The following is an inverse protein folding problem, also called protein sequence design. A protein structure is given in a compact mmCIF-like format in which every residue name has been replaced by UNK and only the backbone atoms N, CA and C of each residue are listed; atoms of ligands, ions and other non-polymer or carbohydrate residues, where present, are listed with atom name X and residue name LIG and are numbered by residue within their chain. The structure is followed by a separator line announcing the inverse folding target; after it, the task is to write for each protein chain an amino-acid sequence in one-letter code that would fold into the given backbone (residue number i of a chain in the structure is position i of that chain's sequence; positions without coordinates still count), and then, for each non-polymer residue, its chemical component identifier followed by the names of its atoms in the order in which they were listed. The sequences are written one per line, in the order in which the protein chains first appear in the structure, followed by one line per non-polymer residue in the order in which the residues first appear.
data_IF_186458195390
#
_entry.id   IF_186458195390
#
_cell.length_a   1.000
_cell.length_b   1.000
_cell.length_c   1.000
_cell.angle_alpha   90.00
_cell.angle_beta   90.00
_cell.angle_gamma   90.00
#
_symmetry.space_group_name_H-M   'P 1'
#
loop_
_entity.id
_entity.type
_entity.pdbx_description
1 polymer ?
#
# COMPACT_ATOMS: atom_id res chain seq x y z
N UNK A 1 -7.07 -0.41 -7.56
CA UNK A 1 -8.48 -0.57 -8.16
C UNK A 1 -9.24 -1.21 -7.67
N UNK A 2 -10.13 -0.40 -6.70
CA UNK A 2 -11.49 -1.68 -6.86
C UNK A 2 -12.16 -2.26 -7.47
N UNK A 3 -12.78 -2.80 -7.43
CA UNK A 3 -13.55 -3.53 -8.66
C UNK A 3 -15.02 -3.38 -7.88
N UNK A 4 -15.48 -2.66 -6.51
CA UNK A 4 -16.07 -2.82 -5.73
C UNK A 4 -17.14 -2.03 -6.28
N UNK A 5 -18.55 -1.34 -6.13
CA UNK A 5 -19.39 -0.10 -6.07
C UNK A 5 -19.14 0.86 -6.14
N UNK A 6 -19.70 2.21 -6.64
CA UNK A 6 -18.91 3.60 -6.84
C UNK A 6 -19.69 4.45 -5.66
N UNK A 7 -20.16 3.54 -4.95
CA UNK A 7 -20.72 4.65 -3.50
C UNK A 7 -20.12 4.45 -2.06
N UNK A 8 -19.23 5.66 -1.79
CA UNK A 8 -18.59 5.68 -0.15
C UNK A 8 -19.80 4.88 0.50
N UNK A 9 -19.10 4.74 1.79
CA UNK A 9 -19.56 4.73 3.07
C UNK A 9 -20.87 5.93 3.45
N UNK A 10 -20.16 6.76 3.14
CA UNK A 10 -20.86 8.41 3.38
C UNK A 10 -22.49 8.11 2.33
N UNK A 11 -22.96 7.25 1.60
CA UNK A 11 -23.78 7.20 0.75
C UNK A 11 -23.31 7.77 -0.94
N UNK A 12 -22.02 8.70 -0.49
CA UNK A 12 -21.87 9.52 -1.69
C UNK A 12 -21.63 9.17 -2.89
N UNK A 13 -21.32 9.46 -4.20
CA UNK A 13 -20.93 8.81 -5.35
C UNK A 13 -19.20 9.35 -5.32
N UNK A 14 -18.31 8.71 -4.98
CA UNK A 14 -17.05 9.43 -5.54
C UNK A 14 -16.71 9.55 -6.65
N UNK A 15 -16.41 10.85 -7.12
CA UNK A 15 -16.06 11.75 -7.98
C UNK A 15 -14.88 10.38 -8.69
N UNK A 16 -15.13 9.92 -9.63
CA UNK A 16 -14.54 9.19 -10.41
C UNK A 16 -13.60 10.04 -11.25
N UNK A 17 -12.35 10.69 -10.51
CA UNK A 17 -11.73 11.42 -11.47
C UNK A 17 -10.69 10.57 -11.97
N UNK A 18 -10.88 11.48 -13.41
CA UNK A 18 -10.38 10.05 -14.61
C UNK A 18 -9.13 9.66 -14.08
N UNK A 19 -8.30 8.23 -13.76
CA UNK A 19 -7.41 7.46 -14.00
C UNK A 19 -6.96 8.04 -15.56
N UNK A 20 -5.74 8.83 -15.40
CA UNK A 20 -5.13 8.60 -16.40
C UNK A 20 -3.83 7.91 -16.53
N UNK A 21 -3.72 6.80 -16.79
CA UNK A 21 -2.91 5.71 -17.31
C UNK A 21 -1.35 6.63 -17.43
N UNK A 22 -0.49 5.51 -16.82
CA UNK A 22 0.71 6.86 -16.13
C UNK A 22 1.49 6.37 -17.44
N UNK A 23 0.70 5.33 -18.17
CA UNK A 23 1.99 4.47 -19.20
C UNK A 23 0.75 4.67 -20.41
N UNK A 24 0.56 5.15 -21.81
CA UNK A 24 -0.26 5.07 -22.79
C UNK A 24 -0.18 3.79 -23.08
N UNK A 25 0.77 2.80 -22.75
CA UNK A 25 0.74 0.98 -22.91
C UNK A 25 -0.47 0.29 -22.28
N UNK A 26 -1.05 1.28 -21.14
CA UNK A 26 -2.30 0.13 -20.69
C UNK A 26 -3.09 0.36 -21.55
N UNK A 27 -3.69 -0.05 -22.33
CA UNK A 27 -4.92 -0.69 -23.17
C UNK A 27 -6.45 0.26 -21.94
N UNK A 28 -6.72 1.16 -22.70
CA UNK A 28 -8.17 0.94 -21.86
C UNK A 28 -8.61 -0.44 -21.44
N UNK A 29 -8.84 -0.56 -20.53
CA UNK A 29 -8.95 -2.14 -20.08
C UNK A 29 -10.74 -2.19 -20.59
N UNK A 30 -11.05 -3.12 -22.04
CA UNK A 30 -11.78 -2.75 -22.74
C UNK A 30 -12.69 -4.47 -21.80
N UNK A 31 -12.51 -4.79 -20.76
CA UNK A 31 -12.97 -5.69 -20.45
C UNK A 31 -14.19 -5.01 -19.74
N UNK A 32 -15.36 -5.77 -19.59
CA UNK A 32 -16.61 -5.21 -18.87
C UNK A 32 -16.08 -5.96 -17.56
N UNK A 33 -15.75 -4.72 -16.87
CA UNK A 33 -15.55 -5.09 -15.46
C UNK A 33 -16.72 -5.73 -14.37
N UNK A 34 -16.41 -7.00 -14.32
CA UNK A 34 -17.16 -7.59 -13.52
C UNK A 34 -17.41 -6.72 -12.21
N UNK A 35 -17.88 -6.25 -11.21
CA UNK A 35 -18.02 -5.94 -9.97
C UNK A 35 -18.14 -6.78 -9.10
N UNK A 36 -17.42 -6.74 -8.01
CA UNK A 36 -17.13 -7.86 -7.17
C UNK A 36 -18.18 -8.72 -6.56
N UNK A 37 -18.86 -7.41 -6.15
CA UNK A 37 -20.36 -7.27 -5.49
C UNK A 37 -20.01 -7.12 -4.29
N UNK A 38 -18.95 -6.68 -3.74
CA UNK A 38 -18.58 -5.89 -2.97
C UNK A 38 -18.67 -4.54 -2.24
N UNK A 39 -19.05 -3.86 -1.18
CA UNK A 39 -18.93 -2.57 -0.93
C UNK A 39 -17.55 -2.26 -0.80
N UNK A 40 -16.85 -0.90 -1.53
CA UNK A 40 -15.46 -0.39 -1.68
C UNK A 40 -14.97 -0.36 -0.01
N UNK A 41 -15.33 -0.35 0.82
CA UNK A 41 -14.91 -0.47 2.48
C UNK A 41 -14.16 -1.70 2.60
N UNK A 42 -14.52 -2.75 1.89
CA UNK A 42 -14.03 -3.95 2.49
C UNK A 42 -12.77 -4.38 1.02
N UNK A 43 -12.95 -3.56 0.15
CA UNK A 43 -11.85 -3.61 -0.86
C UNK A 43 -10.67 -2.53 -0.92
N UNK A 44 -10.88 -1.65 -0.32
CA UNK A 44 -9.86 -0.39 -0.06
C UNK A 44 -9.38 0.19 0.86
N UNK A 45 -8.19 0.08 1.39
CA UNK A 45 -7.81 1.02 2.45
C UNK A 45 -8.60 2.48 2.78
N UNK A 46 -8.42 3.00 1.56
CA UNK A 46 -8.92 4.45 2.27
C UNK A 46 -10.47 4.09 2.65
N UNK A 47 -11.35 3.59 1.51
CA UNK A 47 -12.69 3.77 2.31
C UNK A 47 -12.80 2.77 3.27
N UNK A 48 -11.66 1.86 3.65
CA UNK A 48 -12.06 0.62 4.99
C UNK A 48 -11.77 2.02 6.11
N UNK A 49 -11.25 2.94 5.75
CA UNK A 49 -10.89 4.12 7.04
C UNK A 49 -11.57 4.42 6.87
N UNK A 50 -12.30 5.30 5.96
CA UNK A 50 -13.29 6.20 6.09
C UNK A 50 -14.78 5.67 6.55
N UNK A 51 -15.08 4.30 6.41
CA UNK A 51 -16.02 3.22 7.21
C UNK A 51 -15.83 3.46 9.00
N UNK A 52 -14.37 3.42 9.22
CA UNK A 52 -14.05 2.95 10.70
C UNK A 52 -14.06 4.46 11.04
N UNK A 53 -13.98 5.67 11.15
CA UNK A 53 -14.58 7.00 11.04
C UNK A 53 -12.80 7.29 11.27
N UNK A 54 -11.66 6.94 10.44
CA UNK A 54 -11.04 8.17 10.56
C UNK A 54 -10.97 9.07 10.16
N UNK A 55 -9.78 10.35 10.24
CA UNK A 55 -10.03 11.93 10.24
C UNK A 55 -9.70 11.74 8.42
N UNK A 56 -10.33 12.36 7.67
CA UNK A 56 -10.46 12.53 5.98
C UNK A 56 -8.91 12.84 5.98
N UNK A 57 -8.69 14.02 6.54
CA UNK A 57 -6.95 14.10 6.72
C UNK A 57 -5.76 12.96 6.41
N UNK A 58 -6.54 11.90 6.96
CA UNK A 58 -5.60 10.52 6.80
C UNK A 58 -5.93 9.98 5.63
N UNK A 59 -6.97 9.43 4.90
CA UNK A 59 -7.44 8.96 4.33
C UNK A 59 -7.54 9.84 2.54
N UNK A 60 -7.86 10.85 2.90
CA UNK A 60 -8.24 11.76 1.59
C UNK A 60 -7.05 13.02 1.49
N UNK A 61 -5.97 12.56 1.77
CA UNK A 61 -4.73 13.59 1.27
C UNK A 61 -4.38 14.42 0.27
N UNK A 62 -5.26 14.39 -1.06
CA UNK A 62 -5.81 14.97 -2.07
C UNK A 62 -6.98 15.40 -1.94
N UNK A 63 -7.62 15.33 -0.74
CA UNK A 63 -8.97 15.98 -0.77
C UNK A 63 -10.00 15.40 -1.46
N UNK A 64 -9.80 13.96 -1.87
CA UNK A 64 -10.69 13.23 -2.82
C UNK A 64 -10.20 13.78 -4.23
N UNK A 65 -9.15 14.18 -4.95
CA UNK A 65 -9.63 14.52 -6.33
C UNK A 65 -8.76 13.47 -6.82
N UNK A 66 -7.84 12.53 -6.25
CA UNK A 66 -7.31 11.63 -6.59
C UNK A 66 -7.16 10.07 -5.89
N UNK A 67 -8.31 9.21 -6.42
CA UNK A 67 -8.85 7.80 -5.58
C UNK A 67 -7.72 6.96 -5.09
N UNK A 68 -6.92 7.20 -6.33
CA UNK A 68 -5.87 6.04 -6.07
C UNK A 68 -4.99 6.68 -5.55
N UNK A 69 -4.42 8.08 -6.12
CA UNK A 69 -3.38 8.52 -4.94
C UNK A 69 -3.63 8.59 -3.13
N UNK A 70 -4.77 8.98 -3.08
CA UNK A 70 -5.66 8.87 -1.63
C UNK A 70 -5.20 7.34 -1.33
N UNK A 71 -6.00 6.42 -1.93
CA UNK A 71 -5.88 5.14 -1.39
C UNK A 71 -4.09 4.60 -0.85
N UNK A 72 -3.84 4.51 -1.92
CA UNK A 72 -1.90 4.13 -1.65
C UNK A 72 -0.98 5.08 -0.62
N UNK A 73 -1.27 6.21 -0.23
CA UNK A 73 -0.97 7.03 0.56
C UNK A 73 -1.56 6.88 2.31
N UNK A 74 -2.99 6.55 2.19
CA UNK A 74 -3.17 6.54 3.40
C UNK A 74 -2.77 5.30 4.22
N UNK A 75 -2.45 4.32 3.49
CA UNK A 75 -1.88 3.57 4.36
C UNK A 75 -0.59 3.51 5.24
N UNK A 76 0.31 4.67 4.52
CA UNK A 76 1.25 4.93 5.47
C UNK A 76 0.70 6.27 6.52
N UNK A 77 0.02 7.03 6.26
CA UNK A 77 -0.23 7.87 7.38
C UNK A 77 -1.06 7.10 7.96
N UNK A 78 -2.33 6.04 7.62
CA UNK A 78 -2.82 5.36 8.68
C UNK A 78 -2.16 4.61 9.97
N UNK A 79 -0.82 4.53 9.46
CA UNK A 79 0.63 3.56 10.57
C UNK A 79 0.93 5.25 11.27
N UNK A 80 1.25 5.94 11.28
CA UNK A 80 1.51 7.10 11.55
C UNK A 80 0.33 7.88 12.93
N UNK A 81 -0.50 7.89 12.19
CA UNK A 81 -1.75 8.06 13.06
C UNK A 81 -2.48 6.98 14.66
N UNK A 82 -2.48 6.09 14.19
CA UNK A 82 -2.62 4.52 15.27
C UNK A 82 -0.98 5.14 16.06
N UNK A 83 0.08 5.13 15.95
CA UNK A 83 1.19 5.35 16.45
C UNK A 83 1.40 7.04 17.47
N UNK A 84 0.89 7.74 16.79
CA UNK A 84 0.36 8.98 17.40
C UNK A 84 2.06 9.45 17.50
N UNK A 85 3.16 9.72 16.30
CA UNK A 85 4.33 9.79 16.65
C UNK A 85 5.54 8.87 16.50
N UNK A 86 5.69 8.48 14.84
CA UNK A 86 6.27 7.46 14.72
C UNK A 86 8.14 7.81 14.03
N UNK A 87 8.92 7.24 14.69
CA UNK A 87 10.74 7.33 13.94
C UNK A 87 10.56 8.24 13.21
N UNK A 88 9.66 8.01 11.77
CA UNK A 88 9.65 9.04 11.22
C UNK A 88 9.38 10.08 10.84
N UNK A 89 8.02 10.20 11.89
CA UNK A 89 7.56 11.42 12.02
C UNK A 89 7.15 11.49 13.64
N UNK A 90 7.97 12.09 14.42
CA UNK A 90 7.52 12.05 15.73
C UNK A 90 6.96 13.36 16.41
N UNK A 91 6.27 14.28 16.00
CA UNK A 91 5.56 15.62 15.77
C UNK A 91 4.36 14.84 15.43
N UNK A 92 3.64 13.95 15.00
CA UNK A 92 2.34 13.36 14.86
C UNK A 92 1.43 12.90 15.96
N UNK A 93 0.42 13.81 15.39
CA UNK A 93 -0.73 13.22 16.56
C UNK A 93 -1.37 12.29 15.91
N UNK A 94 -2.16 11.62 16.88
CA UNK A 94 -3.37 10.05 16.46
C UNK A 94 -3.48 9.36 18.37
N UNK A 95 -3.64 8.25 17.92
CA UNK A 95 -4.14 7.96 18.98
C UNK A 95 -3.34 6.59 19.67
N UNK A 96 -1.91 7.14 19.76
CA UNK A 96 -1.36 6.65 20.83
C UNK A 96 -0.98 5.39 21.05
N UNK A 97 -1.56 4.71 19.64
CA UNK A 97 -1.38 2.93 20.17
C UNK A 97 0.15 2.52 19.66
N UNK A 98 0.77 2.18 20.35
CA UNK A 98 2.13 1.31 20.50
C UNK A 98 2.53 0.04 18.90
N UNK A 99 3.16 0.75 17.96
CA UNK A 99 3.52 0.06 16.83
C UNK A 99 4.72 -0.28 16.51
N UNK A 100 4.92 -1.58 16.49
CA UNK A 100 6.59 -1.85 16.28
C UNK A 100 7.25 -2.08 14.88
N UNK A 101 6.34 -2.30 14.57
CA UNK A 101 6.31 -2.90 12.52
C UNK A 101 5.56 -2.25 12.09
N UNK A 102 5.63 -2.10 10.97
CA UNK A 102 4.82 -1.77 9.63
C UNK A 102 5.03 -3.20 8.51
N UNK A 103 3.75 -3.49 7.80
CA UNK A 103 4.46 -4.29 6.52
C UNK A 103 3.19 -3.85 5.50
N UNK A 104 3.31 -3.82 4.60
CA UNK A 104 2.84 -3.28 3.31
C UNK A 104 2.77 -4.79 2.50
N UNK A 105 1.68 -5.76 2.03
CA UNK A 105 1.53 -6.31 1.11
C UNK A 105 0.85 -5.88 -0.25
N UNK A 106 1.03 -6.34 -1.48
CA UNK A 106 0.41 -6.21 -2.71
C UNK A 106 0.85 -7.29 -3.91
N UNK A 107 -0.04 -7.19 -4.38
CA UNK A 107 -0.05 -8.48 -5.33
C UNK A 107 0.48 -7.99 -7.27
N UNK A 108 0.46 -6.83 -7.25
CA UNK A 108 0.53 -5.89 -8.55
C UNK A 108 1.95 -5.49 -9.02
N UNK A 109 2.87 -5.99 -8.52
CA UNK A 109 4.08 -5.08 -8.95
C UNK A 109 4.69 -5.75 -10.26
N UNK A 110 4.17 -5.94 -11.05
CA UNK A 110 4.62 -6.34 -12.67
C UNK A 110 5.27 -5.03 -13.07
N UNK A 111 6.78 -5.23 -13.73
CA UNK A 111 6.79 -4.11 -13.94
C UNK A 111 7.00 -4.04 -15.68
N UNK A 112 6.33 -5.00 -16.39
CA UNK A 112 6.82 -5.21 -17.84
C UNK A 112 5.00 -5.57 -18.26
N UNK A 113 4.56 -4.93 -19.03
CA UNK A 113 3.47 -6.03 -19.32
C UNK A 113 3.99 -6.86 -20.58
N UNK A 114 3.06 -8.27 -20.19
CA UNK A 114 3.03 -9.56 -20.75
C UNK A 114 4.23 -10.11 -20.22
N UNK A 115 4.94 -9.53 -18.89
CA UNK A 115 6.15 -10.25 -18.15
C UNK A 115 5.37 -11.20 -17.24
N UNK A 116 5.77 -12.86 -17.59
CA UNK A 116 5.60 -14.03 -16.93
C UNK A 116 6.53 -13.70 -15.65
N UNK A 117 6.84 -13.09 -15.30
CA UNK A 117 8.27 -12.94 -14.07
C UNK A 117 7.21 -12.87 -12.81
N UNK A 118 7.19 -14.04 -12.27
CA UNK A 118 6.57 -14.57 -10.98
C UNK A 118 7.50 -14.39 -9.51
N UNK A 119 7.43 -13.75 -8.88
CA UNK A 119 8.11 -13.95 -7.67
C UNK A 119 7.56 -12.53 -6.81
N UNK A 120 8.68 -12.68 -5.41
CA UNK A 120 8.29 -12.18 -4.45
C UNK A 120 9.68 -10.47 -4.53
N UNK A 121 9.07 -9.57 -4.77
CA UNK A 121 9.53 -8.66 -4.87
C UNK A 121 9.52 -7.59 -3.08
N UNK A 122 10.95 -7.38 -2.33
CA UNK A 122 10.96 -6.39 -1.31
C UNK A 122 11.15 -5.16 -1.97
N UNK A 123 10.82 -4.15 -0.89
CA UNK A 123 10.78 -2.67 -1.00
C UNK A 123 11.04 -2.17 0.19
N UNK A 124 12.25 -1.19 0.15
CA UNK A 124 12.13 -0.98 1.87
C UNK A 124 12.88 0.45 1.36
N UNK A 125 13.20 1.66 2.57
CA UNK A 125 13.23 2.66 2.75
C UNK A 125 15.23 2.59 3.52
N UNK A 126 16.45 3.13 2.96
CA UNK A 126 17.07 3.39 3.89
C UNK A 126 17.68 4.38 3.54
N UNK A 127 17.37 5.49 2.34
CA UNK A 127 18.14 6.35 2.33
C UNK A 127 17.02 8.05 2.45
N UNK A 128 16.40 8.10 3.04
CA UNK A 128 15.35 8.98 3.40
C UNK A 128 16.35 9.38 4.62
N UNK A 129 16.74 10.96 4.69
CA UNK A 129 17.31 11.69 6.25
C UNK A 129 18.88 11.04 6.18
N UNK A 130 19.74 10.91 5.91
CA UNK A 130 20.43 10.16 5.18
C UNK A 130 20.46 8.71 5.86
N UNK A 131 19.63 8.22 5.98
CA UNK A 131 19.77 6.87 6.35
C UNK A 131 19.62 6.40 8.02
N UNK A 132 18.98 7.70 8.86
CA UNK A 132 18.35 7.56 9.96
C UNK A 132 16.92 7.87 10.38
N UNK A 133 16.72 7.63 11.07
CA UNK A 133 15.25 7.92 11.90
C UNK A 133 15.79 9.23 12.73
N UNK A 134 14.49 9.97 13.31
CA UNK A 134 14.81 11.34 13.73
C UNK A 134 14.83 11.38 15.28
N UNK A 135 15.33 10.17 15.74
CA UNK A 135 16.09 9.61 17.25
C UNK A 135 17.23 9.16 16.73
N UNK A 136 17.99 9.37 15.68
CA UNK A 136 19.23 8.88 15.30
C UNK A 136 19.86 7.53 15.11
N UNK A 137 18.48 6.20 15.71
CA UNK A 137 18.61 5.09 14.82
C UNK A 137 18.86 4.83 13.21
N UNK A 138 19.60 3.69 12.97
CA UNK A 138 20.24 3.20 10.92
C UNK A 138 18.70 3.15 10.81
N UNK A 139 18.27 3.08 9.70
CA UNK A 139 17.08 2.93 8.48
C UNK A 139 17.36 1.68 8.15
N UNK A 140 19.00 1.04 7.98
CA UNK A 140 18.95 -0.24 8.06
C UNK A 140 18.30 -1.68 8.57
N UNK A 141 17.65 -1.34 9.29
CA UNK A 141 16.46 -2.39 10.21
C UNK A 141 15.58 -2.37 9.15
N UNK A 142 15.18 -1.18 8.22
CA UNK A 142 14.44 -1.47 7.16
C UNK A 142 14.51 -2.92 6.55
N UNK A 143 15.97 -2.40 5.58
CA UNK A 143 15.94 -3.54 5.09
C UNK A 143 16.08 -4.76 5.62
N UNK A 144 16.69 -5.33 7.01
CA UNK A 144 16.93 -6.85 7.94
C UNK A 144 15.25 -6.94 7.81
N UNK A 145 14.45 -6.21 8.04
CA UNK A 145 13.38 -6.36 8.56
C UNK A 145 12.64 -7.22 6.86
N UNK A 146 12.86 -6.70 5.92
CA UNK A 146 12.74 -6.32 3.98
C UNK A 146 13.24 -8.15 4.01
N UNK A 147 14.33 -8.41 3.97
CA UNK A 147 15.04 -9.46 4.16
C UNK A 147 14.50 -10.79 4.47
N UNK A 148 14.47 -10.70 6.03
CA UNK A 148 13.68 -11.59 7.03
C UNK A 148 12.04 -12.12 6.26
N UNK A 149 11.26 -10.80 6.20
CA UNK A 149 10.14 -10.98 5.39
C UNK A 149 10.04 -11.61 4.41
N UNK A 150 10.77 -11.28 3.15
CA UNK A 150 10.48 -11.66 1.77
C UNK A 150 11.23 -12.94 1.82
N UNK A 151 12.26 -13.30 2.54
CA UNK A 151 12.96 -14.99 2.26
C UNK A 151 12.01 -16.10 3.06
N UNK A 152 11.25 -15.46 4.12
CA UNK A 152 9.74 -16.10 4.94
C UNK A 152 8.60 -16.38 3.67
N UNK A 153 8.25 -15.50 2.97
CA UNK A 153 7.19 -15.38 2.22
C UNK A 153 8.21 -16.51 1.17
N UNK A 154 9.10 -16.17 0.58
CA UNK A 154 9.50 -17.23 -0.50
C UNK A 154 9.88 -18.72 -0.52
N UNK A 155 9.99 -18.84 0.93
CA UNK A 155 10.45 -20.27 1.67
C UNK A 155 9.16 -20.29 1.73
N UNK A 156 7.46 -20.05 1.95
CA UNK A 156 6.25 -20.81 2.05
C UNK A 156 6.32 -21.43 0.82
N UNK A 157 6.23 -20.15 -0.01
CA UNK A 157 5.44 -20.36 -1.45
C UNK A 157 6.05 -21.41 -2.57
N UNK A 158 7.20 -21.85 -1.95
CA UNK A 158 8.27 -22.86 -2.35
C UNK A 158 7.80 -24.25 -1.71
N UNK A 159 7.45 -24.09 -0.41
CA UNK A 159 7.38 -25.07 0.12
C UNK A 159 5.92 -26.01 -0.31
N UNK A 160 4.78 -24.78 -0.27
CA UNK A 160 3.56 -24.88 -0.31
C UNK A 160 2.63 -25.32 -1.85
N UNK A 161 3.77 -24.67 -2.56
CA UNK A 161 2.84 -23.93 -4.27
C UNK A 161 3.72 -23.85 -5.01
N UNK A 162 4.63 -23.43 -5.11
CA UNK A 162 5.43 -23.11 -6.63
C UNK A 162 6.82 -23.12 -6.00
N UNK A 163 7.50 -24.19 -5.93
CA UNK A 163 8.71 -25.22 -5.90
C UNK A 163 10.00 -23.80 -6.58
N UNK A 164 9.65 -23.17 -7.94
CA UNK A 164 10.32 -22.65 -8.49
C UNK A 164 10.15 -20.83 -8.43
N UNK A 165 9.11 -20.78 -7.36
CA UNK A 165 8.89 -19.27 -7.01
C UNK A 165 10.81 -18.13 -7.28
N UNK A 166 10.30 -17.55 -7.71
CA UNK A 166 11.60 -16.61 -7.81
C UNK A 166 11.64 -15.48 -6.54
N UNK A 167 12.74 -15.44 -5.65
CA UNK A 167 13.05 -14.50 -4.81
C UNK A 167 13.59 -13.21 -6.03
N UNK A 168 12.87 -12.24 -5.92
CA UNK A 168 13.38 -11.28 -6.77
C UNK A 168 13.97 -10.45 -5.99
N UNK A 169 14.78 -9.24 -6.63
CA UNK A 169 16.04 -8.29 -5.53
C UNK A 169 14.97 -7.47 -4.62
N UNK A 170 15.72 -6.73 -3.74
CA UNK A 170 15.12 -5.60 -2.80
C UNK A 170 15.17 -4.28 -3.71
N UNK A 171 14.69 -3.63 -3.20
CA UNK A 171 14.83 -2.08 -3.80
C UNK A 171 14.32 -1.46 -2.64
N UNK A 172 15.74 -0.25 -2.67
CA UNK A 172 15.63 0.76 -2.23
C UNK A 172 15.05 2.19 -2.14
#
# INVERSE_FOLDING_TARGET
TTNGDSIAYDGKIDRKIGYKPRNAYQPALTYPYVTSGYPRYLEAARYSMQWAGVPDSIYSPSHGLDDYRDDYKSRGQWVNYLAAGTKAWPEGKGLNIPIDLSFAFHSDAGTVYGDSIIGTLGIYDTQTYNGHFADGSSRQANRDLCDLVQSSIVHDIRTCFEPKWSRRGMWD
#
